data_IF_811762765104
#
_entry.id   IF_811762765104
#
_cell.length_a   1.000
_cell.length_b   1.000
_cell.length_c   1.000
_cell.angle_alpha   90.00
_cell.angle_beta   90.00
_cell.angle_gamma   90.00
#
_symmetry.space_group_name_H-M   'P 1'
#
loop_
_entity.id
_entity.type
_entity.pdbx_description
1 polymer ?
#
# COMPACT_ATOMS: atom_id res chain seq x y z
N UNK A 1 -18.95 21.52 11.30
CA UNK A 1 -18.26 20.82 10.81
C UNK A 1 -16.75 21.03 10.83
N UNK A 2 -16.56 21.52 9.43
CA UNK A 2 -15.15 22.22 9.06
C UNK A 2 -14.74 23.12 9.98
N UNK A 3 -15.49 24.14 10.43
CA UNK A 3 -15.00 25.13 11.71
C UNK A 3 -13.96 24.19 12.89
N UNK A 4 -14.77 23.15 13.04
CA UNK A 4 -14.31 22.69 14.26
C UNK A 4 -12.77 21.85 13.91
N UNK A 5 -12.41 21.49 12.05
CA UNK A 5 -11.60 21.14 11.78
C UNK A 5 -10.63 22.52 11.68
N UNK A 6 -10.61 23.52 11.37
CA UNK A 6 -10.20 24.50 11.53
C UNK A 6 -9.47 25.00 12.85
N UNK A 7 -9.96 24.47 13.82
CA UNK A 7 -9.74 24.82 15.11
C UNK A 7 -8.51 23.59 15.77
N UNK A 8 -8.28 23.00 15.04
CA UNK A 8 -7.88 21.73 15.07
C UNK A 8 -8.09 20.39 15.52
N UNK A 9 -9.89 20.48 15.73
CA UNK A 9 -10.42 19.17 16.64
C UNK A 9 -10.25 17.88 15.47
N UNK A 10 -10.01 16.51 15.94
CA UNK A 10 -10.65 15.50 15.40
C UNK A 10 -11.99 15.42 14.44
N UNK A 11 -11.82 14.91 13.34
CA UNK A 11 -13.25 14.49 12.28
C UNK A 11 -14.10 14.23 13.29
N UNK A 12 -13.76 13.36 14.33
CA UNK A 12 -14.93 12.71 14.81
C UNK A 12 -15.64 14.06 16.09
N UNK A 13 -14.74 14.55 16.93
CA UNK A 13 -14.94 15.73 17.58
C UNK A 13 -15.72 16.91 17.05
N UNK A 14 -15.15 17.06 16.00
CA UNK A 14 -15.87 18.04 15.21
C UNK A 14 -17.47 17.78 14.07
N UNK A 15 -17.68 16.58 14.08
CA UNK A 15 -18.77 16.17 14.15
C UNK A 15 -19.70 16.13 14.66
N UNK A 16 -19.18 15.58 15.94
CA UNK A 16 -20.44 15.57 17.19
C UNK A 16 -20.35 17.08 17.79
N UNK A 17 -19.62 18.20 17.69
CA UNK A 17 -19.59 19.57 18.00
C UNK A 17 -20.71 20.16 17.01
N UNK A 18 -20.97 19.32 15.53
CA UNK A 18 -21.71 20.09 14.61
C UNK A 18 -23.25 18.91 14.83
N UNK A 19 -23.30 18.17 15.45
CA UNK A 19 -24.85 17.38 15.44
C UNK A 19 -25.27 16.41 14.92
N UNK A 20 -24.09 16.05 13.93
CA UNK A 20 -23.61 15.22 13.21
C UNK A 20 -23.23 13.47 13.54
N UNK A 21 -23.90 12.52 12.84
CA UNK A 21 -23.76 11.00 12.98
C UNK A 21 -22.35 10.79 12.61
N UNK A 22 -21.48 9.68 12.82
CA UNK A 22 -20.44 9.22 12.17
C UNK A 22 -20.86 8.44 11.05
N UNK A 23 -22.30 8.22 10.94
CA UNK A 23 -23.49 7.26 9.70
C UNK A 23 -23.31 8.88 8.58
N UNK A 24 -23.51 9.77 9.01
CA UNK A 24 -23.66 11.08 8.49
C UNK A 24 -22.57 11.46 7.56
N UNK A 25 -21.58 11.21 8.44
CA UNK A 25 -20.20 11.65 8.02
C UNK A 25 -19.53 10.52 6.93
N UNK A 26 -19.74 9.62 7.12
CA UNK A 26 -19.15 8.36 6.34
C UNK A 26 -19.90 8.85 4.88
N UNK A 27 -21.70 9.03 4.97
CA UNK A 27 -22.25 9.16 3.59
C UNK A 27 -21.42 10.61 2.88
N UNK A 28 -21.24 11.44 3.67
CA UNK A 28 -20.77 12.85 2.92
C UNK A 28 -19.04 12.40 2.74
N UNK A 29 -18.57 11.63 3.07
CA UNK A 29 -17.14 11.11 2.25
C UNK A 29 -17.62 10.31 1.08
N UNK A 30 -18.67 9.55 0.92
CA UNK A 30 -18.57 8.64 -0.12
C UNK A 30 -19.26 9.55 -1.51
N UNK A 31 -19.90 10.22 -1.41
CA UNK A 31 -21.07 10.85 -1.94
C UNK A 31 -20.85 12.04 -2.52
N UNK A 32 -19.77 13.00 -1.79
CA UNK A 32 -19.38 13.77 -1.83
C UNK A 32 -17.81 14.61 -1.77
N UNK A 33 -16.88 14.28 -2.78
CA UNK A 33 -15.82 14.09 -3.27
C UNK A 33 -15.15 15.96 -2.53
N UNK A 34 -16.12 16.20 -2.78
CA UNK A 34 -15.51 18.05 -2.57
C UNK A 34 -15.39 18.20 -0.85
N UNK A 35 -16.63 17.13 -0.63
CA UNK A 35 -16.38 17.44 1.22
C UNK A 35 -14.69 16.60 2.04
N UNK A 36 -14.49 15.29 1.01
CA UNK A 36 -13.01 15.58 1.56
C UNK A 36 -12.28 16.16 1.54
N UNK A 37 -12.15 16.67 0.52
CA UNK A 37 -11.11 18.33 -0.29
C UNK A 37 -10.89 19.26 1.01
N UNK A 38 -12.35 19.41 1.37
CA UNK A 38 -13.00 20.78 2.27
C UNK A 38 -12.39 20.08 3.68
N UNK A 39 -12.65 19.21 3.88
CA UNK A 39 -12.16 18.79 5.51
C UNK A 39 -10.39 18.90 5.59
N UNK A 40 -9.68 18.08 4.27
CA UNK A 40 -8.25 18.75 4.12
C UNK A 40 -8.08 19.69 4.34
N UNK A 41 -8.06 20.45 3.49
CA UNK A 41 -8.02 22.38 3.57
C UNK A 41 -7.87 22.56 4.79
N UNK A 42 -9.24 22.63 5.46
CA UNK A 42 -9.50 23.09 6.56
C UNK A 42 -8.53 22.40 8.42
N UNK A 43 -8.37 21.34 7.59
CA UNK A 43 -6.84 20.90 9.07
C UNK A 43 -5.73 21.28 8.67
N UNK A 44 -5.18 22.04 7.10
CA UNK A 44 -4.08 22.45 6.54
C UNK A 44 -4.06 24.06 6.89
N UNK A 45 -5.44 24.34 6.75
CA UNK A 45 -5.74 25.58 7.40
C UNK A 45 -5.38 25.77 9.00
N UNK A 46 -5.85 24.88 9.83
CA UNK A 46 -5.44 24.82 11.32
C UNK A 46 -3.77 24.62 12.21
N UNK A 47 -3.12 23.62 10.65
CA UNK A 47 -1.79 23.37 10.94
C UNK A 47 -0.87 25.09 11.24
N UNK A 48 -0.43 25.46 12.00
CA UNK A 48 0.76 26.17 12.40
C UNK A 48 1.62 26.12 10.80
N UNK A 49 2.98 26.17 10.12
CA UNK A 49 3.70 26.06 9.15
C UNK A 49 4.83 25.04 10.34
N UNK A 50 4.64 23.80 10.12
CA UNK A 50 5.18 23.10 10.87
C UNK A 50 4.27 21.72 11.58
N UNK A 51 3.27 22.08 10.90
CA UNK A 51 2.08 20.37 11.61
C UNK A 51 2.09 19.82 10.11
N UNK A 52 3.25 19.18 9.57
CA UNK A 52 2.86 18.71 8.56
C UNK A 52 2.80 16.68 8.75
N UNK A 53 1.63 16.78 9.80
CA UNK A 53 1.78 15.34 9.90
C UNK A 53 0.25 15.46 9.63
N UNK A 54 -0.22 14.82 8.23
CA UNK A 54 -1.71 14.96 7.73
C UNK A 54 -2.62 13.75 8.42
N UNK A 55 -3.80 14.44 9.30
CA UNK A 55 -4.44 13.42 10.52
C UNK A 55 -4.87 12.44 9.71
N UNK A 56 -5.08 12.74 8.17
CA UNK A 56 -6.03 11.72 7.38
C UNK A 56 -5.38 10.77 6.50
N UNK A 57 -4.02 10.66 6.30
CA UNK A 57 -3.60 9.93 5.43
C UNK A 57 -2.93 8.55 7.21
N UNK A 58 -3.28 7.52 6.50
CA UNK A 58 -2.44 6.28 7.34
C UNK A 58 -0.90 6.68 7.37
N UNK A 59 -0.47 7.15 8.00
CA UNK A 59 0.97 6.72 8.49
C UNK A 59 1.52 5.49 8.52
N UNK A 60 1.65 4.84 7.46
CA UNK A 60 2.03 3.25 7.20
C UNK A 60 3.55 3.35 7.95
N UNK A 61 3.92 2.92 8.85
CA UNK A 61 5.45 2.58 8.84
C UNK A 61 6.00 1.86 8.60
N UNK A 62 5.17 0.79 7.71
CA UNK A 62 5.89 -0.52 6.91
C UNK A 62 5.05 -0.51 5.54
N UNK A 63 5.23 -1.01 4.52
CA UNK A 63 4.69 -1.69 3.56
C UNK A 63 3.06 -2.30 3.62
N UNK A 64 2.26 -1.70 3.20
CA UNK A 64 1.13 -2.50 3.07
C UNK A 64 0.80 -3.64 2.65
N UNK A 65 1.81 -4.04 1.58
CA UNK A 65 2.06 -5.06 1.38
C UNK A 65 1.89 -6.67 1.93
N UNK A 66 1.51 -7.23 2.13
CA UNK A 66 1.09 -8.54 2.32
C UNK A 66 2.44 -9.06 2.34
N UNK A 67 3.15 -9.38 4.04
CA UNK A 67 4.24 -10.27 4.77
C UNK A 67 5.72 -9.07 4.05
N UNK A 68 5.66 -7.72 3.95
CA UNK A 68 6.45 -7.03 3.38
C UNK A 68 7.11 -6.34 4.84
N UNK A 69 8.25 -6.73 5.09
CA UNK A 69 8.89 -5.58 5.96
C UNK A 69 9.48 -4.34 5.93
N UNK A 70 9.29 -3.85 4.57
CA UNK A 70 10.46 -2.73 4.23
C UNK A 70 9.52 -1.48 4.77
N UNK A 71 10.29 -0.45 5.39
CA UNK A 71 9.95 0.95 6.17
C UNK A 71 10.19 2.23 5.18
N UNK A 72 11.02 2.02 4.07
CA UNK A 72 11.11 2.83 2.93
C UNK A 72 10.18 2.92 1.78
N UNK A 73 9.18 3.79 2.52
CA UNK A 73 8.10 3.96 1.93
C UNK A 73 7.89 4.92 0.42
N UNK A 74 7.39 5.19 -0.12
CA UNK A 74 6.61 5.96 -1.40
C UNK A 74 5.51 6.50 -1.19
N UNK A 75 4.73 6.34 -1.84
CA UNK A 75 3.27 6.93 -2.03
C UNK A 75 2.16 5.88 -2.03
N UNK A 76 1.20 5.87 -1.41
CA UNK A 76 0.20 4.81 -0.85
C UNK A 76 0.30 3.73 0.10
N UNK A 77 1.00 4.23 1.22
CA UNK A 77 2.15 3.11 1.87
C UNK A 77 2.49 1.55 1.13
N UNK A 78 2.27 2.38 0.38
CA UNK A 78 4.09 1.01 -0.42
C UNK A 78 5.52 1.42 -0.69
N UNK A 79 6.08 0.49 -0.58
CA UNK A 79 7.77 0.86 -0.93
C UNK A 79 7.75 0.73 -2.44
N UNK A 80 8.98 1.43 -2.52
CA UNK A 80 9.44 1.83 -4.32
C UNK A 80 9.17 0.85 -5.29
N UNK A 81 9.63 -0.31 -4.76
CA UNK A 81 9.03 -2.09 -4.89
C UNK A 81 7.65 -2.24 -5.54
N UNK A 82 6.61 -2.33 -4.23
CA UNK A 82 5.63 -2.16 -4.31
C UNK A 82 4.57 -1.29 -5.47
N UNK A 83 5.13 -0.23 -5.11
CA UNK A 83 4.59 1.30 -6.08
C UNK A 83 5.07 0.60 -7.75
N UNK A 84 6.09 0.18 -7.85
CA UNK A 84 5.90 0.22 -9.52
C UNK A 84 5.46 -0.62 -9.92
N UNK A 85 5.48 -2.28 -8.76
CA UNK A 85 4.64 -3.09 -9.22
C UNK A 85 3.08 -2.73 -9.34
N UNK A 86 2.72 -2.34 -8.49
CA UNK A 86 0.97 -2.15 -8.65
C UNK A 86 0.89 -1.15 -9.88
N UNK A 87 1.83 -0.07 -10.08
CA UNK A 87 1.22 0.92 -11.52
C UNK A 87 1.60 0.00 -12.78
N UNK A 88 2.35 -1.15 -12.72
CA UNK A 88 2.65 -1.56 -14.11
C UNK A 88 1.55 -2.81 -14.43
N UNK A 89 1.17 -3.40 -12.88
CA UNK A 89 -0.06 -4.67 -13.35
C UNK A 89 -0.73 -4.55 -12.84
N UNK A 90 -1.46 -3.36 -12.49
CA UNK A 90 -2.56 -3.05 -11.48
C UNK A 90 -2.72 -3.97 -9.88
N UNK A 91 -1.80 -4.96 -9.81
CA UNK A 91 -2.37 -5.74 -8.54
C UNK A 91 -0.61 -6.07 -7.60
N UNK A 92 -0.38 -5.97 -6.15
CA UNK A 92 0.32 -6.44 -5.87
C UNK A 92 0.47 -7.51 -5.74
N UNK A 93 1.30 -8.83 -6.13
CA UNK A 93 1.81 -10.43 -6.15
C UNK A 93 1.91 -10.40 -4.87
N UNK A 94 1.89 -11.66 -4.68
CA UNK A 94 2.30 -12.18 -3.57
C UNK A 94 3.33 -12.60 -2.75
N UNK A 95 3.92 -13.12 -1.61
CA UNK A 95 5.09 -13.16 -1.07
C UNK A 95 5.86 -14.25 -2.19
N UNK A 96 5.52 -14.81 -2.87
CA UNK A 96 6.15 -15.69 -3.07
C UNK A 96 7.24 -15.38 -4.65
N UNK A 97 7.18 -14.11 -4.87
CA UNK A 97 8.68 -13.27 -5.32
C UNK A 97 9.66 -13.42 -4.54
N UNK A 98 9.97 -14.30 -4.30
CA UNK A 98 11.67 -14.21 -3.31
C UNK A 98 11.98 -13.35 -3.60
N UNK A 99 12.63 -12.17 -3.92
CA UNK A 99 13.91 -11.87 -4.46
C UNK A 99 15.27 -11.74 -3.70
N UNK A 100 16.47 -12.07 -4.36
CA UNK A 100 17.49 -12.46 -3.52
C UNK A 100 17.84 -14.05 -3.46
N UNK A 101 17.62 -14.81 -4.03
CA UNK A 101 18.07 -16.30 -4.08
C UNK A 101 19.13 -16.31 -4.99
N UNK A 102 20.10 -16.28 -4.55
CA UNK A 102 20.95 -16.91 -4.80
C UNK A 102 21.49 -18.20 -5.49
N UNK A 103 20.74 -19.21 -4.91
CA UNK A 103 20.91 -20.52 -4.71
C UNK A 103 19.61 -21.44 -5.67
N UNK A 104 19.80 -22.10 -6.33
CA UNK A 104 18.36 -23.29 -6.70
C UNK A 104 17.68 -23.82 -6.11
N UNK A 105 16.42 -23.84 -6.08
CA UNK A 105 15.35 -24.45 -5.17
C UNK A 105 14.90 -25.53 -5.73
N UNK A 106 15.79 -26.12 -6.58
CA UNK A 106 15.89 -27.80 -6.56
C UNK A 106 16.60 -28.63 -5.82
N UNK A 107 15.83 -29.60 -5.30
CA UNK A 107 16.29 -30.18 -3.89
C UNK A 107 17.96 -30.93 -4.40
N UNK A 108 18.55 -30.97 -3.64
CA UNK A 108 20.13 -30.88 -3.99
C UNK A 108 20.94 -30.41 -5.13
N UNK A 109 20.20 -28.87 -5.53
CA UNK A 109 21.08 -28.33 -6.44
C UNK A 109 21.12 -27.19 -5.75
N UNK A 110 22.99 -27.19 -5.79
CA UNK A 110 23.88 -25.61 -5.52
C UNK A 110 24.30 -24.95 -6.18
N UNK A 111 23.50 -24.76 -7.58
CA UNK A 111 23.90 -24.02 -8.66
C UNK A 111 22.89 -22.72 -8.49
N UNK A 112 24.06 -21.72 -9.12
CA UNK A 112 23.77 -20.04 -9.07
C UNK A 112 22.09 -20.46 -9.63
N UNK A 113 21.00 -19.31 -9.17
CA UNK A 113 19.93 -19.07 -9.84
C UNK A 113 19.94 -18.26 -11.02
N UNK A 114 19.02 -18.86 -11.69
CA UNK A 114 19.28 -17.56 -13.05
C UNK A 114 17.42 -17.09 -13.12
N UNK A 115 16.41 -17.54 -12.91
CA UNK A 115 15.33 -17.15 -12.99
C UNK A 115 13.96 -18.22 -12.35
N UNK A 116 13.14 -17.80 -11.30
CA UNK A 116 12.11 -18.12 -10.85
C UNK A 116 12.04 -19.10 -9.93
N UNK A 117 13.46 -19.06 -9.67
CA UNK A 117 14.04 -20.07 -8.37
C UNK A 117 15.16 -20.80 -8.87
N UNK A 118 15.12 -21.10 -10.25
CA UNK A 118 16.25 -22.23 -10.26
C UNK A 118 17.34 -21.89 -11.58
N UNK A 119 18.07 -22.96 -11.12
CA UNK A 119 19.50 -22.29 -11.81
C UNK A 119 18.80 -22.44 -13.69
N UNK A 120 19.91 -22.29 -14.61
CA UNK A 120 19.56 -22.50 -16.25
C UNK A 120 18.78 -24.01 -16.26
N UNK A 121 19.78 -24.96 -16.23
CA UNK A 121 19.12 -26.73 -16.63
C UNK A 121 18.02 -26.47 -15.80
N UNK A 122 17.53 -26.37 -14.16
CA UNK A 122 15.85 -26.58 -13.84
C UNK A 122 15.25 -26.30 -14.09
N UNK A 123 15.30 -24.73 -14.79
CA UNK A 123 14.76 -23.93 -15.32
C UNK A 123 13.84 -24.28 -16.41
N UNK A 124 14.90 -25.26 -17.25
CA UNK A 124 14.40 -25.90 -18.95
C UNK A 124 13.80 -26.61 -18.91
N UNK A 125 14.34 -27.61 -17.65
CA UNK A 125 13.09 -29.17 -17.06
C UNK A 125 11.99 -28.28 -16.32
N UNK A 126 12.05 -27.12 -15.76
CA UNK A 126 10.41 -27.04 -15.29
C UNK A 126 9.57 -26.34 -16.39
N UNK A 127 10.40 -25.78 -17.04
CA UNK A 127 9.66 -25.14 -18.46
C UNK A 127 8.70 -26.62 -19.03
N UNK A 128 9.58 -27.37 -19.55
CA UNK A 128 9.20 -27.75 -20.37
C UNK A 128 7.84 -29.34 -19.44
N UNK A 129 8.18 -29.57 -18.28
CA UNK A 129 7.08 -29.68 -17.66
C UNK A 129 6.22 -29.59 -17.10
N UNK A 130 6.03 -28.11 -17.04
CA UNK A 130 4.71 -27.27 -17.10
C UNK A 130 3.77 -27.39 -18.60
N UNK A 131 4.64 -27.34 -19.60
CA UNK A 131 3.92 -26.91 -21.39
C UNK A 131 3.30 -28.44 -21.07
N UNK A 132 4.36 -30.26 -20.85
CA UNK A 132 3.51 -31.28 -20.92
C UNK A 132 2.29 -31.49 -19.87
N UNK A 133 2.52 -30.68 -18.88
CA UNK A 133 0.86 -30.78 -17.70
C UNK A 133 -0.21 -30.00 -17.92
N UNK A 134 -0.52 -29.19 -19.43
CA UNK A 134 -0.88 -28.30 -19.91
C UNK A 134 -2.17 -28.79 -21.20
N UNK A 135 -2.08 -29.88 -20.74
CA UNK A 135 -3.06 -30.99 -22.10
C UNK A 135 -3.73 -32.05 -20.58
#
# INVERSE_FOLDING_TARGET
MLAGLRRGLTLTRAATEAGCTPAHVWRLRVDDPAFDFAAIQAVTQAAAPGLWSSPLLPVHRFCVAPECPETRLKAKGLCVRHYYQQHRTGHIAGPDRQYGRTTCTEPGCGRPHRARGYCTRCYERHIRSRAARGT
#
